data_IF_725063944831
#
_entry.id   IF_725063944831
#
_cell.length_a   1.000
_cell.length_b   1.000
_cell.length_c   1.000
_cell.angle_alpha   90.00
_cell.angle_beta   90.00
_cell.angle_gamma   90.00
#
_symmetry.space_group_name_H-M   'P 1'
#
loop_
_entity.id
_entity.type
_entity.pdbx_description
1 polymer ?
#
# COMPACT_ATOMS: atom_id res chain seq x y z
N UNK A 1 -17.78 27.10 20.60
CA UNK A 1 -16.79 25.97 20.80
C UNK A 1 -16.85 24.81 20.58
N UNK A 2 -16.70 24.60 18.53
CA UNK A 2 -17.03 23.75 18.33
C UNK A 2 -15.89 22.89 17.27
N UNK A 3 -15.01 23.70 17.17
CA UNK A 3 -13.99 23.20 16.75
C UNK A 3 -13.01 22.50 16.62
N UNK A 4 -13.40 21.05 16.70
CA UNK A 4 -12.24 20.32 17.46
C UNK A 4 -13.40 18.75 17.59
N UNK A 5 -13.89 18.71 16.70
CA UNK A 5 -14.26 17.56 16.30
C UNK A 5 -14.04 16.58 14.91
N UNK A 6 -12.87 16.69 14.40
CA UNK A 6 -12.69 16.26 13.51
C UNK A 6 -11.24 15.57 13.37
N UNK A 7 -11.07 15.18 14.76
CA UNK A 7 -9.83 14.65 14.76
C UNK A 7 -10.91 13.10 14.89
N UNK A 8 -10.53 11.75 14.02
CA UNK A 8 -10.72 10.16 14.35
C UNK A 8 -11.86 10.06 14.34
N UNK A 9 -12.80 9.78 13.20
CA UNK A 9 -13.55 8.94 13.02
C UNK A 9 -12.89 7.14 12.80
N UNK A 10 -12.50 6.96 13.67
CA UNK A 10 -11.87 5.52 13.95
C UNK A 10 -12.77 4.37 13.05
N UNK A 11 -12.06 3.79 12.49
CA UNK A 11 -12.74 2.67 12.02
C UNK A 11 -12.80 1.21 13.00
N UNK A 12 -14.54 0.93 13.00
CA UNK A 12 -14.42 0.12 14.40
C UNK A 12 -13.50 -1.44 14.11
N UNK A 13 -13.84 -1.46 12.49
CA UNK A 13 -13.48 -2.85 11.89
C UNK A 13 -11.51 -3.13 12.08
N UNK A 14 -10.75 -1.92 11.72
CA UNK A 14 -9.26 -1.77 11.60
C UNK A 14 -9.05 -1.90 12.99
N UNK A 15 -10.02 -1.28 14.05
CA UNK A 15 -9.89 -1.64 15.69
C UNK A 15 -9.52 -3.00 15.89
N UNK A 16 -10.81 -3.53 15.45
CA UNK A 16 -11.07 -5.28 15.70
C UNK A 16 -10.09 -5.84 15.29
N UNK A 17 -9.35 -5.56 13.97
CA UNK A 17 -8.00 -6.43 13.47
C UNK A 17 -6.52 -6.05 14.28
N UNK A 18 -6.55 -4.86 15.23
CA UNK A 18 -5.52 -4.71 15.82
C UNK A 18 -5.62 -5.24 17.56
N UNK A 19 -4.45 -6.03 18.05
CA UNK A 19 -4.69 -6.21 19.12
C UNK A 19 -4.95 -5.18 19.95
N UNK A 20 -4.99 -4.56 21.14
CA UNK A 20 -5.05 -3.66 22.31
C UNK A 20 -3.86 -3.01 22.48
N UNK A 21 -3.00 -3.98 22.77
CA UNK A 21 -1.75 -3.70 22.99
C UNK A 21 -1.11 -3.27 21.91
N UNK A 22 -0.94 -3.81 20.28
CA UNK A 22 -0.34 -3.26 19.15
C UNK A 22 -1.07 -1.87 18.67
N UNK A 23 -2.58 -1.74 19.21
CA UNK A 23 -3.11 -0.57 18.71
C UNK A 23 -2.63 0.59 18.91
N UNK A 24 -2.01 1.20 19.80
CA UNK A 24 -1.29 2.47 20.22
C UNK A 24 0.15 2.11 19.48
N UNK A 25 0.98 1.17 19.09
CA UNK A 25 2.30 1.46 18.68
C UNK A 25 2.04 2.01 17.27
N UNK A 26 1.77 0.85 16.28
CA UNK A 26 1.25 1.08 14.92
C UNK A 26 -0.01 1.98 14.34
N UNK A 27 -0.55 2.84 15.41
CA UNK A 27 -2.04 3.23 14.93
C UNK A 27 -1.73 4.48 14.08
N UNK A 28 -0.08 5.09 14.56
CA UNK A 28 0.44 6.24 13.68
C UNK A 28 0.74 5.91 12.35
N UNK A 29 1.27 4.85 12.50
CA UNK A 29 1.68 4.09 11.26
C UNK A 29 0.88 4.41 9.52
N UNK A 30 -0.33 3.79 10.07
CA UNK A 30 -1.45 4.19 8.88
C UNK A 30 -2.12 5.11 8.84
N UNK A 31 -1.69 6.21 9.86
CA UNK A 31 -2.75 8.04 9.84
C UNK A 31 -2.07 8.66 9.38
N UNK A 32 -0.70 8.60 9.61
CA UNK A 32 0.33 10.10 9.30
C UNK A 32 0.05 10.40 7.85
N UNK A 33 -0.78 10.88 7.66
CA UNK A 33 -0.69 12.30 6.66
C UNK A 33 -1.98 12.98 6.13
N UNK A 34 -2.39 14.36 6.62
CA UNK A 34 -4.01 14.47 7.21
C UNK A 34 -4.98 14.81 5.91
N UNK A 35 -4.61 13.89 4.62
CA UNK A 35 -5.55 14.48 3.79
C UNK A 35 -5.83 12.98 3.05
N UNK A 36 -4.90 12.01 3.94
CA UNK A 36 -5.58 10.26 3.58
C UNK A 36 -7.04 10.15 4.06
N UNK A 37 -7.89 9.66 3.34
CA UNK A 37 -8.94 9.04 3.86
C UNK A 37 -9.17 7.34 3.49
N UNK A 38 -9.45 7.01 4.85
CA UNK A 38 -9.54 5.91 5.70
C UNK A 38 -10.90 5.06 4.26
N UNK A 39 -10.34 4.04 3.38
CA UNK A 39 -12.20 3.83 2.40
C UNK A 39 -12.84 2.59 3.77
N UNK A 40 -14.22 2.86 3.38
CA UNK A 40 -15.31 2.14 3.98
C UNK A 40 -15.50 0.92 3.32
N UNK A 41 -15.38 0.57 1.90
CA UNK A 41 -16.28 -0.94 1.30
C UNK A 41 -15.69 -1.81 1.55
N UNK A 42 -14.18 -1.78 1.15
CA UNK A 42 -13.48 -3.03 1.29
C UNK A 42 -12.46 -3.09 2.08
N UNK A 43 -12.82 -2.09 3.21
CA UNK A 43 -11.79 -2.30 4.57
C UNK A 43 -12.56 -3.28 5.39
N UNK A 44 -13.88 -3.77 4.78
CA UNK A 44 -14.32 -5.12 5.51
C UNK A 44 -13.56 -6.08 5.85
N UNK A 45 -13.57 -6.61 7.08
CA UNK A 45 -12.78 -7.84 7.71
C UNK A 45 -12.30 -8.46 6.28
N UNK A 46 -13.42 -9.13 6.21
CA UNK A 46 -13.59 -10.44 5.22
C UNK A 46 -12.69 -10.11 4.16
N UNK A 47 -13.12 -8.95 3.26
CA UNK A 47 -11.93 -8.96 2.09
C UNK A 47 -10.40 -8.50 2.09
N UNK A 48 -10.17 -8.11 3.29
CA UNK A 48 -8.95 -7.83 4.10
C UNK A 48 -8.40 -9.48 4.31
N UNK A 49 -8.91 -9.93 5.19
CA UNK A 49 -8.58 -11.19 5.21
C UNK A 49 -8.23 -12.56 4.05
N UNK A 50 -9.26 -12.12 3.58
CA UNK A 50 -9.48 -12.73 2.53
C UNK A 50 -7.83 -12.51 1.22
N UNK A 51 -7.57 -11.21 1.37
CA UNK A 51 -6.39 -10.49 0.40
C UNK A 51 -4.96 -11.10 1.24
N UNK A 52 -5.27 -11.04 2.65
CA UNK A 52 -3.79 -11.13 3.34
C UNK A 52 -3.65 -12.76 2.67
N UNK A 53 -4.80 -13.64 3.34
CA UNK A 53 -4.72 -14.94 2.94
C UNK A 53 -4.31 -15.32 1.54
N UNK A 54 -4.45 -14.61 0.05
CA UNK A 54 -3.55 -14.76 -0.90
C UNK A 54 -2.61 -14.57 -1.02
N UNK A 55 -2.16 -13.64 -0.50
CA UNK A 55 -0.52 -13.20 -0.61
C UNK A 55 0.11 -14.45 -0.03
N UNK A 56 -0.15 -14.67 1.54
CA UNK A 56 0.04 -15.42 2.38
C UNK A 56 0.33 -17.15 1.63
N UNK A 57 -0.90 -17.23 0.95
CA UNK A 57 -0.66 -18.97 0.37
C UNK A 57 0.44 -18.39 -1.45
N UNK A 58 0.36 -17.39 -1.67
CA UNK A 58 1.46 -16.93 -2.40
C UNK A 58 2.95 -17.52 -2.00
N UNK A 59 3.23 -16.62 -0.68
CA UNK A 59 4.52 -16.75 -0.10
C UNK A 59 4.77 -18.27 0.74
N UNK A 60 4.17 -18.77 0.67
CA UNK A 60 4.05 -20.51 1.45
C UNK A 60 4.68 -21.22 -0.11
N UNK A 61 4.19 -20.89 -1.04
CA UNK A 61 4.38 -21.54 -2.32
C UNK A 61 6.34 -20.92 -2.92
N UNK A 62 5.94 -19.58 -2.79
CA UNK A 62 7.13 -19.31 -3.19
C UNK A 62 8.40 -19.88 -2.19
N UNK A 63 8.67 -20.22 -0.97
CA UNK A 63 9.34 -20.78 0.19
C UNK A 63 9.99 -22.06 -0.50
N UNK A 64 8.92 -22.70 -0.80
CA UNK A 64 9.45 -23.90 -1.40
C UNK A 64 10.03 -23.93 -2.97
N UNK A 65 10.44 -22.36 -3.42
CA UNK A 65 10.50 -22.55 -4.95
C UNK A 65 12.13 -21.92 -4.92
N UNK A 66 12.93 -21.39 -3.78
CA UNK A 66 13.98 -20.14 -3.78
C UNK A 66 13.44 -19.31 -4.51
N UNK A 67 12.22 -18.59 -5.39
CA UNK A 67 12.57 -17.56 -6.01
C UNK A 67 11.90 -16.58 -5.29
N UNK A 68 11.95 -15.28 -5.94
CA UNK A 68 11.49 -14.03 -6.21
C UNK A 68 9.68 -14.22 -6.60
N UNK A 69 9.03 -13.16 -6.15
CA UNK A 69 7.45 -13.05 -7.19
C UNK A 69 7.80 -12.60 -7.90
N UNK A 70 7.45 -13.33 -9.82
CA UNK A 70 7.38 -12.90 -10.82
C UNK A 70 7.10 -10.82 -11.11
N UNK A 71 6.37 -10.69 -10.31
CA UNK A 71 6.13 -9.64 -10.60
C UNK A 71 6.68 -8.57 -9.77
N UNK A 72 7.63 -8.85 -9.18
CA UNK A 72 8.26 -7.87 -8.10
C UNK A 72 9.29 -6.99 -8.62
N UNK A 73 9.30 -6.40 -8.86
CA UNK A 73 9.88 -4.70 -9.18
C UNK A 73 9.78 -4.54 -10.65
N UNK A 74 8.70 -5.19 -11.05
CA UNK A 74 8.12 -4.65 -12.51
C UNK A 74 6.48 -4.11 -12.22
N UNK A 75 6.38 -3.01 -13.00
CA UNK A 75 5.44 -2.00 -13.11
C UNK A 75 5.79 -1.55 -14.46
N UNK A 76 4.37 -1.43 -15.02
CA UNK A 76 4.04 -0.27 -16.05
C UNK A 76 4.54 1.23 -16.35
N UNK A 77 3.82 1.24 -14.53
CA UNK A 77 4.02 3.25 -14.92
C UNK A 77 5.49 3.26 -13.87
N UNK A 78 5.66 4.57 -13.94
CA UNK A 78 7.13 5.09 -13.03
C UNK A 78 7.27 4.57 -11.71
N UNK A 79 8.39 3.98 -11.20
CA UNK A 79 7.63 3.84 -9.45
C UNK A 79 9.42 3.55 -9.11
N UNK A 80 9.06 3.68 -7.70
CA UNK A 80 10.06 3.45 -6.83
C UNK A 80 9.96 2.83 -5.50
N UNK A 81 10.97 2.16 -5.28
CA UNK A 81 11.57 1.38 -4.28
C UNK A 81 12.46 2.09 -3.43
N UNK A 82 11.93 1.83 -2.09
CA UNK A 82 12.46 2.41 -0.88
C UNK A 82 12.95 1.84 0.10
N UNK A 83 13.67 1.22 0.62
CA UNK A 83 13.73 0.02 1.95
C UNK A 83 14.69 0.69 3.00
N UNK A 84 14.20 1.00 4.51
CA UNK A 84 14.59 1.34 5.66
C UNK A 84 15.51 2.61 4.79
N UNK A 85 14.78 3.65 4.53
CA UNK A 85 15.49 4.77 3.43
C UNK A 85 16.59 5.09 2.52
N UNK A 86 16.66 3.48 2.33
CA UNK A 86 17.68 3.50 0.85
C UNK A 86 16.83 3.41 -0.09
N UNK A 87 17.07 4.03 -1.04
CA UNK A 87 16.62 4.10 -2.41
C UNK A 87 16.74 3.32 -3.69
N UNK A 88 16.59 2.29 -3.66
CA UNK A 88 16.58 1.08 -4.92
C UNK A 88 16.85 1.90 -6.23
N UNK A 89 17.97 1.99 -6.85
CA UNK A 89 18.02 2.82 -8.51
C UNK A 89 17.51 2.13 -9.52
N UNK A 90 16.63 3.22 -10.11
CA UNK A 90 16.01 2.62 -11.22
C UNK A 90 16.98 2.20 -12.65
N UNK A 91 17.06 0.89 -12.78
CA UNK A 91 17.61 -0.06 -13.67
C UNK A 91 17.66 -1.06 -14.75
N UNK A 92 18.09 -1.96 -14.89
CA UNK A 92 17.80 -2.97 -15.42
C UNK A 92 17.18 -3.53 -14.21
N UNK A 93 16.01 -4.55 -14.08
CA UNK A 93 15.75 -5.40 -13.66
C UNK A 93 16.29 -6.58 -12.52
N UNK A 94 17.61 -7.06 -13.18
CA UNK A 94 18.57 -7.85 -12.99
C UNK A 94 19.38 -6.96 -11.41
N UNK A 95 19.58 -5.78 -11.91
CA UNK A 95 20.55 -4.68 -11.41
C UNK A 95 19.59 -4.51 -9.96
N UNK A 96 18.20 -4.17 -10.05
CA UNK A 96 17.72 -3.24 -8.82
C UNK A 96 17.06 -5.06 -7.91
N UNK A 97 16.67 -6.27 -8.73
CA UNK A 97 16.88 -7.07 -7.81
C UNK A 97 18.41 -7.38 -6.51
N UNK A 98 19.41 -7.62 -7.26
CA UNK A 98 20.83 -7.67 -6.81
C UNK A 98 21.31 -6.17 -5.78
N UNK A 99 20.51 -5.34 -6.01
CA UNK A 99 20.63 -3.72 -5.02
C UNK A 99 19.99 -4.31 -3.77
N UNK A 100 18.26 -4.89 -4.07
CA UNK A 100 17.62 -5.33 -3.15
C UNK A 100 18.13 -6.64 -1.94
N UNK A 101 18.32 -7.50 -2.89
CA UNK A 101 18.88 -8.70 -2.32
C UNK A 101 20.52 -7.87 -0.96
N UNK A 102 21.66 -6.80 -1.36
CA UNK A 102 22.34 -6.43 -0.61
C UNK A 102 21.50 -6.16 0.46
N UNK A 103 20.40 -5.07 0.43
CA UNK A 103 19.93 -4.43 1.42
C UNK A 103 19.20 -5.37 2.42
N UNK A 104 18.78 -6.47 1.97
CA UNK A 104 18.20 -7.66 2.43
C UNK A 104 18.58 -8.63 2.52
N UNK A 105 19.56 -9.20 3.52
CA UNK A 105 20.09 -10.14 2.88
C UNK A 105 19.64 -11.40 3.63
N UNK A 106 18.12 -11.14 4.10
CA UNK A 106 17.92 -12.61 4.96
C UNK A 106 16.63 -13.36 3.49
N UNK A 107 16.51 -14.29 3.30
CA UNK A 107 16.30 -14.73 2.53
C UNK A 107 14.50 -15.10 2.14
N UNK A 108 14.44 -15.35 4.12
CA UNK A 108 12.92 -15.69 4.15
C UNK A 108 12.25 -14.01 3.77
N UNK A 109 12.65 -13.06 4.77
CA UNK A 109 12.35 -11.67 4.16
C UNK A 109 12.28 -10.97 3.03
N UNK A 110 13.20 -11.39 2.03
CA UNK A 110 13.38 -11.22 0.53
C UNK A 110 12.04 -11.67 0.07
N UNK A 111 11.60 -12.86 0.31
CA UNK A 111 10.28 -13.84 -0.35
C UNK A 111 9.71 -12.68 -0.12
N UNK A 112 9.27 -12.77 1.16
CA UNK A 112 7.82 -11.67 2.23
C UNK A 112 7.97 -10.88 1.27
N UNK A 113 8.45 -9.89 0.98
CA UNK A 113 8.62 -8.22 0.87
C UNK A 113 8.14 -8.15 -0.54
N UNK A 114 9.42 -9.64 -1.37
CA UNK A 114 8.58 -9.67 -3.13
C UNK A 114 7.21 -10.12 -3.20
N UNK A 115 6.46 -10.83 -2.15
CA UNK A 115 5.08 -10.97 -2.41
C UNK A 115 4.36 -10.22 -2.28
N UNK A 116 4.50 -9.09 -1.35
CA UNK A 116 3.49 -7.88 -1.14
C UNK A 116 4.04 -6.87 -1.82
N UNK A 117 4.84 -6.68 -1.87
CA UNK A 117 5.43 -5.08 -2.74
C UNK A 117 5.37 -5.25 -4.16
N UNK A 118 4.32 -5.45 -4.60
CA UNK A 118 3.95 -5.37 -6.00
C UNK A 118 2.60 -4.93 -6.77
N UNK A 119 2.45 -4.19 -7.84
CA UNK A 119 0.92 -4.03 -8.45
C UNK A 119 0.01 -4.58 -7.91
N UNK A 120 0.16 -5.53 -7.28
CA UNK A 120 -0.87 -6.49 -7.18
C UNK A 120 -1.85 -6.25 -5.93
N UNK A 121 -0.81 -5.10 -4.85
CA UNK A 121 -0.81 -5.23 -3.23
C UNK A 121 -2.00 -3.62 -3.17
N UNK A 122 -1.68 -3.08 -4.56
CA UNK A 122 -2.66 -2.07 -4.86
C UNK A 122 -4.16 -2.32 -5.38
N UNK A 123 -4.27 -3.57 -5.98
CA UNK A 123 -5.03 -3.79 -6.67
C UNK A 123 -7.01 -3.35 -6.02
N UNK A 124 -6.70 -3.78 -4.41
CA UNK A 124 -7.61 -3.58 -3.99
C UNK A 124 -8.11 -2.44 -3.88
N UNK A 125 -6.59 -1.72 -3.56
CA UNK A 125 -7.41 0.14 -3.21
C UNK A 125 -7.85 0.54 -4.05
N UNK A 126 -7.28 0.01 -5.84
CA UNK A 126 -7.84 0.67 -6.69
C UNK A 126 -9.53 0.49 -6.73
N UNK A 127 -9.52 -0.60 -6.98
CA UNK A 127 -11.35 -0.93 -7.19
C UNK A 127 -11.82 -0.13 -6.68
N UNK A 128 -11.41 -0.02 -4.91
CA UNK A 128 -12.34 0.52 -4.07
C UNK A 128 -12.20 1.77 -4.35
N UNK A 129 -11.08 2.19 -4.77
CA UNK A 129 -11.27 4.17 -5.18
C UNK A 129 -12.33 4.34 -6.06
N UNK A 130 -11.56 3.38 -7.45
CA UNK A 130 -13.18 3.82 -8.58
C UNK A 130 -14.65 3.07 -8.04
N UNK A 131 -15.13 2.30 -7.14
CA UNK A 131 -16.46 2.19 -6.88
C UNK A 131 -16.78 3.36 -6.20
N UNK A 132 -15.99 3.87 -5.16
CA UNK A 132 -16.45 5.12 -4.34
C UNK A 132 -16.29 6.75 -5.51
N UNK A 133 -15.38 6.84 -6.09
CA UNK A 133 -15.54 7.84 -7.53
C UNK A 133 -15.60 7.48 -8.50
N UNK A 134 -16.31 7.35 -9.15
CA UNK A 134 -16.88 6.94 -10.84
C UNK A 134 -16.52 7.80 -11.60
N UNK A 135 -16.58 8.85 -10.85
CA UNK A 135 -16.06 10.16 -11.78
C UNK A 135 -15.26 10.57 -12.44
N UNK A 136 -14.00 9.32 -11.84
CA UNK A 136 -12.45 10.00 -11.78
C UNK A 136 -12.45 9.40 -13.21
N UNK A 137 -13.27 8.43 -13.83
CA UNK A 137 -13.23 8.17 -15.08
C UNK A 137 -13.34 9.11 -16.08
N UNK A 138 -14.21 10.64 -15.83
CA UNK A 138 -13.85 11.62 -16.77
C UNK A 138 -12.83 11.91 -17.30
N UNK A 139 -11.92 11.54 -16.57
CA UNK A 139 -10.39 12.40 -16.53
C UNK A 139 -9.18 11.53 -16.64
N UNK A 140 -8.43 12.01 -17.73
CA UNK A 140 -6.91 11.54 -17.85
C UNK A 140 -6.17 11.86 -17.16
N UNK A 141 -5.37 10.69 -16.91
CA UNK A 141 -4.33 10.52 -15.73
C UNK A 141 -3.13 10.90 -16.08
N UNK A 142 -1.86 11.52 -15.69
CA UNK A 142 -1.24 12.48 -15.78
C UNK A 142 0.00 12.22 -14.73
N UNK A 143 1.43 12.35 -15.09
CA UNK A 143 2.53 12.33 -14.10
C UNK A 143 2.14 11.42 -13.38
N UNK A 144 1.47 9.91 -13.65
CA UNK A 144 1.12 8.59 -12.30
C UNK A 144 2.98 8.15 -12.13
N UNK A 145 2.58 7.73 -10.90
CA UNK A 145 3.92 7.38 -9.90
C UNK A 145 3.42 6.42 -9.24
N UNK A 146 4.20 5.33 -8.88
CA UNK A 146 3.84 4.02 -7.76
C UNK A 146 5.29 4.39 -6.95
N UNK A 147 4.90 4.10 -5.74
CA UNK A 147 6.08 4.25 -4.58
C UNK A 147 5.52 3.03 -3.60
N UNK A 148 6.67 1.97 -3.26
CA UNK A 148 6.79 0.64 -2.44
C UNK A 148 7.48 1.36 -0.97
N UNK A 149 7.46 1.49 0.09
CA UNK A 149 8.12 1.89 1.00
C UNK A 149 7.99 1.29 2.08
N UNK A 150 9.52 0.16 2.57
CA UNK A 150 9.27 -1.00 3.70
C UNK A 150 10.16 -0.34 4.19
N UNK A 151 10.02 -0.19 5.51
CA UNK A 151 10.05 -0.16 6.60
C UNK A 151 10.49 -1.37 7.84
N UNK A 152 11.80 -1.33 8.78
CA UNK A 152 11.94 -2.44 9.48
C UNK A 152 11.01 -1.44 10.98
N UNK A 153 10.41 -1.73 11.74
CA UNK A 153 10.04 -1.26 13.11
C UNK A 153 10.80 -1.76 13.96
N UNK A 154 10.55 -0.93 15.23
CA UNK A 154 11.74 -1.10 16.30
C UNK A 154 11.19 -2.08 17.12
N UNK A 155 10.50 -3.12 16.88
CA UNK A 155 9.76 -4.41 17.38
C UNK A 155 10.35 -5.58 16.09
N UNK A 156 11.07 -5.38 15.22
CA UNK A 156 11.23 -6.40 14.08
C UNK A 156 10.46 -6.42 12.95
N UNK A 157 9.02 -6.12 13.47
CA UNK A 157 7.58 -6.09 12.51
C UNK A 157 8.51 -5.75 10.82
N UNK A 158 7.59 -6.04 9.95
CA UNK A 158 7.94 -4.88 8.69
C UNK A 158 6.69 -4.40 8.07
N UNK A 159 6.65 -2.81 7.85
CA UNK A 159 5.44 -1.97 7.23
C UNK A 159 6.25 -1.91 5.61
N UNK A 160 5.19 -2.25 5.27
CA UNK A 160 5.03 -2.33 3.70
C UNK A 160 3.86 -1.25 3.34
N UNK A 161 4.03 0.30 2.57
CA UNK A 161 3.50 1.13 2.32
C UNK A 161 3.16 1.06 0.59
N UNK A 162 2.54 0.88 -0.14
CA UNK A 162 2.58 0.98 -1.40
C UNK A 162 1.56 2.27 -1.38
N UNK A 163 2.24 2.97 -2.73
CA UNK A 163 1.15 4.59 -2.79
C UNK A 163 1.26 4.73 -4.18
N UNK A 164 0.11 5.22 -5.22
CA UNK A 164 0.14 5.43 -6.21
C UNK A 164 -0.63 6.94 -6.19
N UNK A 165 -0.08 7.61 -7.02
CA UNK A 165 -0.66 9.20 -7.74
C UNK A 165 -0.44 9.17 -8.73
N UNK A 166 -1.73 9.73 -9.34
CA UNK A 166 -1.38 10.91 -10.51
C UNK A 166 -2.06 11.91 -10.52
N UNK A 167 -2.14 13.22 -11.17
CA UNK A 167 -2.72 14.24 -11.37
C UNK A 167 -3.85 13.91 -12.72
N UNK A 168 -4.72 14.59 -12.52
CA UNK A 168 -5.97 14.63 -13.16
C UNK A 168 -6.11 15.62 -14.16
N UNK A 169 -6.63 15.15 -15.14
CA UNK A 169 -7.06 16.40 -16.29
C UNK A 169 -8.31 15.89 -16.81
N UNK A 170 -8.98 17.01 -17.51
CA UNK A 170 -10.48 16.94 -17.94
C UNK A 170 -10.49 15.75 -19.69
N UNK A 171 -10.86 15.15 -19.90
CA UNK A 171 -10.68 14.37 -21.19
C UNK A 171 -11.71 15.61 -22.30
N UNK A 172 -12.30 15.84 -21.67
CA UNK A 172 -13.50 16.79 -22.33
C UNK A 172 -13.86 18.57 -22.13
N UNK A 173 -13.86 19.14 -22.89
CA UNK A 173 -13.74 20.58 -22.44
C UNK A 173 -14.63 21.21 -22.05
N UNK A 174 -15.94 20.56 -21.74
CA UNK A 174 -16.95 20.83 -21.28
C UNK A 174 -17.86 20.36 -19.68
N UNK A 175 -16.68 19.57 -19.32
CA UNK A 175 -16.61 19.09 -17.50
C UNK A 175 -15.82 20.18 -17.37
N UNK A 176 -16.51 20.45 -15.92
CA UNK A 176 -15.55 21.46 -15.39
C UNK A 176 -14.39 20.63 -14.16
N UNK A 177 -13.54 21.01 -13.94
CA UNK A 177 -12.57 20.30 -13.25
C UNK A 177 -12.79 20.44 -12.10
N UNK A 178 -13.17 19.84 -11.43
CA UNK A 178 -13.63 19.48 -9.95
C UNK A 178 -12.36 19.12 -9.25
N UNK A 179 -11.50 17.93 -9.88
CA UNK A 179 -10.33 17.41 -9.17
C UNK A 179 -8.83 17.78 -9.65
N UNK A 180 -7.91 18.16 -9.42
CA UNK A 180 -6.54 17.84 -9.47
C UNK A 180 -5.70 16.84 -9.93
N UNK A 181 -5.71 15.79 -8.40
CA UNK A 181 -5.26 14.62 -8.27
C UNK A 181 -5.68 13.74 -7.63
N UNK A 182 -5.26 12.86 -7.71
CA UNK A 182 -5.50 11.12 -6.52
C UNK A 182 -4.77 11.01 -6.15
N UNK A 183 -4.41 9.95 -4.96
CA UNK A 183 -3.77 9.01 -4.86
C UNK A 183 -4.54 7.49 -3.56
N UNK A 184 -3.76 6.65 -4.40
CA UNK A 184 -4.10 5.62 -3.23
C UNK A 184 -3.11 4.57 -2.36
N UNK A 185 -3.23 4.32 -1.58
CA UNK A 185 -2.23 3.52 -0.52
C UNK A 185 -2.68 2.08 0.14
N UNK A 186 -2.19 0.98 0.03
CA UNK A 186 -2.17 0.25 0.56
C UNK A 186 -1.14 -0.19 1.58
N UNK A 187 -1.33 -0.10 2.91
CA UNK A 187 -0.18 -0.47 4.42
C UNK A 187 -0.86 -1.69 4.86
N UNK A 188 0.82 -2.79 4.80
CA UNK A 188 0.53 -3.61 5.38
C UNK A 188 1.57 -3.50 6.79
N UNK A 189 1.42 -4.30 7.74
CA UNK A 189 2.47 -4.20 8.70
C UNK A 189 2.22 -6.08 9.29
N UNK A 190 3.40 -6.84 8.60
CA UNK A 190 3.66 -8.01 9.33
C UNK A 190 4.45 -7.82 10.40
N UNK A 191 3.59 -8.12 11.30
CA UNK A 191 3.83 -8.33 13.03
C UNK A 191 4.34 -10.08 13.07
N UNK A 192 5.64 -9.94 13.94
CA UNK A 192 5.99 -11.43 14.38
C UNK A 192 5.42 -12.45 14.67
N UNK A 193 4.09 -12.11 15.94
CA UNK A 193 3.60 -13.56 16.85
C UNK A 193 1.81 -13.24 16.23
N UNK A 194 1.46 -12.28 15.03
CA UNK A 194 0.12 -11.85 15.00
C UNK A 194 -0.18 -11.66 13.63
N UNK A 195 -1.18 -11.97 12.86
CA UNK A 195 -1.79 -11.87 11.84
C UNK A 195 -1.37 -10.41 11.61
N UNK A 196 -1.18 -10.38 9.89
CA UNK A 196 -0.84 -8.63 9.56
C UNK A 196 -1.90 -8.06 9.13
N UNK A 197 -1.94 -6.75 9.44
CA UNK A 197 -2.69 -5.83 9.83
C UNK A 197 -2.46 -4.81 8.33
N UNK A 198 -3.69 -4.98 7.92
CA UNK A 198 -3.24 -4.23 6.19
C UNK A 198 -4.83 -3.47 6.60
N UNK A 199 -4.54 -2.33 5.40
CA UNK A 199 -5.32 -0.82 5.56
C UNK A 199 -5.16 -0.20 4.00
N UNK A 200 -6.35 0.27 3.18
CA UNK A 200 -6.54 1.10 2.40
C UNK A 200 -6.74 2.27 2.92
N UNK A 201 -6.57 2.83 1.81
CA UNK A 201 -6.71 4.72 1.68
C UNK A 201 -6.66 5.32 0.51
N UNK A 202 -7.07 6.46 0.70
CA UNK A 202 -6.90 7.21 -0.75
C UNK A 202 -7.01 8.71 -0.36
N UNK A 203 -6.52 9.85 -1.34
CA UNK A 203 -7.16 11.21 -1.66
C UNK A 203 -7.63 11.46 -2.56
N UNK A 204 -8.10 12.92 -2.84
CA UNK A 204 -9.15 13.08 -3.40
C UNK A 204 -8.75 14.42 -3.74
N UNK A 205 -8.43 15.19 -4.49
CA UNK A 205 -7.80 16.55 -4.43
C UNK A 205 -8.27 17.54 -5.79
#
# INVERSE_FOLDING_TARGET
MEGRKQILNMDKNFKRRMDSNIEKSYYKDFISENEWQVSSQLNSLNNINFTIKKFQEKYEYLKLSDKLEESFMVDSDPFLFIINDHIIPIDTHKKMIESFEKIIPNVEVRRLISTYANKKFLRQSYLQFFSEHPEISEYQLKNIKSTYKINYLNDGSIKLVATHISDLDIKNSNTIKQYKSYGIRATIIFTANNLPIMKYSYFLK
#
